data_IF_469637487693
#
_entry.id   IF_469637487693
#
_cell.length_a   1.000
_cell.length_b   1.000
_cell.length_c   1.000
_cell.angle_alpha   90.00
_cell.angle_beta   90.00
_cell.angle_gamma   90.00
#
_symmetry.space_group_name_H-M   'P 1'
#
loop_
_entity.id
_entity.type
_entity.pdbx_description
1 polymer ?
#
# COMPACT_ATOMS: atom_id res chain seq x y z
N UNK A 1 -20.67 5.30 -17.70
CA UNK A 1 -20.12 4.33 -17.44
C UNK A 1 -19.77 4.89 -15.68
N UNK A 2 -20.18 3.86 -14.73
CA UNK A 2 -19.32 4.22 -13.68
C UNK A 2 -18.65 3.87 -12.56
N UNK A 3 -17.94 5.04 -12.66
CA UNK A 3 -16.48 4.75 -12.41
C UNK A 3 -16.22 4.68 -11.16
N UNK A 4 -15.18 4.00 -10.24
CA UNK A 4 -14.79 4.15 -8.79
C UNK A 4 -13.95 5.52 -8.59
N UNK A 5 -14.45 5.69 -7.36
CA UNK A 5 -13.56 6.86 -6.84
C UNK A 5 -12.02 6.09 -6.23
N UNK A 6 -11.32 7.41 -5.80
CA UNK A 6 -9.88 6.43 -4.78
C UNK A 6 -10.23 6.57 -3.49
N UNK A 7 -10.84 7.12 -3.36
CA UNK A 7 -11.88 7.36 -2.11
C UNK A 7 -12.06 5.47 -1.54
N UNK A 8 -12.87 5.09 -1.90
CA UNK A 8 -13.16 3.91 -2.66
C UNK A 8 -12.43 2.67 -1.79
N UNK A 9 -11.18 2.70 -2.39
CA UNK A 9 -9.92 2.00 -1.77
C UNK A 9 -9.05 2.69 -0.83
N UNK A 10 -9.23 4.05 -0.73
CA UNK A 10 -8.52 4.75 0.67
C UNK A 10 -9.09 3.87 1.60
N UNK A 11 -10.82 3.70 1.94
CA UNK A 11 -11.35 3.50 2.83
C UNK A 11 -11.14 1.91 3.65
N UNK A 12 -10.75 1.27 2.47
CA UNK A 12 -10.45 -0.22 3.06
C UNK A 12 -9.13 -0.24 2.94
N UNK A 13 -8.07 0.59 2.36
CA UNK A 13 -6.67 0.46 2.73
C UNK A 13 -6.75 0.96 4.05
N UNK A 14 -7.15 1.67 4.76
CA UNK A 14 -7.14 2.63 6.01
C UNK A 14 -7.95 1.92 6.66
N UNK A 15 -8.64 0.80 6.88
CA UNK A 15 -9.50 -0.07 7.57
C UNK A 15 -8.36 -1.31 8.37
N UNK A 16 -7.32 -1.34 6.98
CA UNK A 16 -6.21 -2.71 7.56
C UNK A 16 -5.16 -1.94 7.57
N UNK A 17 -5.06 -0.90 8.49
CA UNK A 17 -3.87 -0.48 8.85
C UNK A 17 -4.19 0.29 10.96
N UNK A 18 -3.33 0.22 11.48
CA UNK A 18 -3.29 1.31 12.64
C UNK A 18 -2.30 2.18 12.71
N UNK A 19 -2.54 3.31 12.12
CA UNK A 19 -1.81 4.85 11.99
C UNK A 19 -2.13 5.38 11.94
N UNK A 20 -2.03 6.12 13.71
CA UNK A 20 -2.52 7.28 14.19
C UNK A 20 -1.94 8.86 13.69
N UNK A 21 -0.78 8.66 12.83
CA UNK A 21 -0.09 9.66 12.29
C UNK A 21 -0.74 9.97 11.02
N UNK A 22 -1.28 9.25 10.16
CA UNK A 22 -2.08 9.68 8.91
C UNK A 22 -3.53 10.42 9.35
N UNK A 23 -4.21 10.06 10.81
CA UNK A 23 -5.03 10.68 11.50
C UNK A 23 -4.53 11.99 12.02
N UNK A 24 -3.26 12.91 11.91
CA UNK A 24 -2.76 14.07 12.77
C UNK A 24 -2.39 14.84 11.75
N UNK A 25 -2.27 15.01 10.32
CA UNK A 25 -1.95 15.62 9.07
C UNK A 25 -3.17 16.20 8.73
N UNK A 26 -3.30 16.77 8.33
CA UNK A 26 -4.43 18.05 7.79
C UNK A 26 -4.79 16.87 6.33
N UNK A 27 -6.29 17.18 5.65
CA UNK A 27 -6.86 16.50 4.79
C UNK A 27 -5.95 16.87 3.24
N UNK A 28 -5.47 17.51 2.91
CA UNK A 28 -4.81 17.88 1.87
C UNK A 28 -3.42 16.99 1.78
N UNK A 29 -2.78 17.04 2.41
CA UNK A 29 -1.53 16.12 3.05
C UNK A 29 -1.91 14.51 3.66
N UNK A 30 -3.03 14.18 3.94
CA UNK A 30 -3.34 13.16 3.76
C UNK A 30 -3.45 12.46 2.57
N UNK A 31 -4.71 13.29 1.71
CA UNK A 31 -4.36 12.94 0.12
C UNK A 31 -3.42 12.79 -0.74
N UNK A 32 -2.77 13.86 -0.54
CA UNK A 32 -1.10 13.26 -1.06
C UNK A 32 -0.36 12.28 -0.68
N UNK A 33 -0.54 11.90 0.61
CA UNK A 33 -0.06 10.31 1.02
C UNK A 33 -0.53 9.35 0.55
N UNK A 34 -1.83 9.09 0.81
CA UNK A 34 -3.03 8.41 0.37
C UNK A 34 -2.27 8.28 -1.40
N UNK A 35 -2.97 9.14 -1.87
CA UNK A 35 -2.37 9.16 -3.49
C UNK A 35 -0.88 8.57 -3.89
N UNK A 36 0.04 8.86 -2.94
CA UNK A 36 1.46 8.24 -3.12
C UNK A 36 1.10 6.71 -3.20
N UNK A 37 0.70 6.50 -1.65
CA UNK A 37 0.72 5.04 -1.66
C UNK A 37 -0.49 3.84 -2.88
N UNK A 38 -1.15 4.82 -3.65
CA UNK A 38 -2.32 4.16 -4.73
C UNK A 38 -1.32 4.14 -5.99
N UNK A 39 -0.35 5.22 -6.13
CA UNK A 39 0.40 5.30 -7.33
C UNK A 39 1.43 3.86 -7.27
N UNK A 40 2.04 3.87 -5.95
CA UNK A 40 3.30 2.97 -5.62
C UNK A 40 2.72 1.24 -5.90
N UNK A 41 1.20 0.80 -4.93
CA UNK A 41 0.49 0.19 -5.20
C UNK A 41 0.51 -0.21 -6.82
N UNK A 42 -0.58 0.76 -7.64
CA UNK A 42 -0.78 0.64 -9.08
C UNK A 42 0.51 -0.24 -9.63
N UNK A 43 1.30 0.59 -9.89
CA UNK A 43 3.12 0.43 -10.60
C UNK A 43 3.56 -1.26 -9.95
N UNK A 44 3.01 -2.03 -8.62
CA UNK A 44 3.66 -3.00 -8.28
C UNK A 44 2.23 -4.05 -8.49
N UNK A 45 1.21 -3.55 -9.10
CA UNK A 45 0.20 -4.57 -9.36
C UNK A 45 0.38 -4.70 -11.44
N UNK A 46 1.11 -3.47 -11.65
CA UNK A 46 1.11 -3.64 -13.32
C UNK A 46 1.98 -5.16 -13.36
N UNK A 47 3.69 -4.97 -12.90
CA UNK A 47 4.35 -5.91 -12.57
C UNK A 47 3.55 -7.49 -13.01
N UNK A 48 2.77 -7.03 -12.34
CA UNK A 48 2.12 -8.83 -12.12
C UNK A 48 0.67 -9.04 -13.13
N UNK A 49 0.81 -7.82 -14.17
CA UNK A 49 -0.19 -7.94 -15.00
C UNK A 49 -1.19 -7.79 -15.11
N UNK A 50 -2.22 -7.57 -13.93
CA UNK A 50 -3.50 -6.83 -13.88
C UNK A 50 -2.95 -5.07 -14.33
N UNK A 51 -3.54 -5.09 -15.61
CA UNK A 51 -4.12 -3.76 -15.73
C UNK A 51 -5.19 -2.90 -15.32
N UNK A 52 -4.38 -1.84 -14.58
CA UNK A 52 -5.07 -0.63 -13.51
C UNK A 52 -4.73 0.59 -14.25
N UNK A 53 -4.18 0.59 -15.38
CA UNK A 53 -3.30 1.96 -15.79
C UNK A 53 -4.12 3.17 -16.51
N UNK A 54 -5.92 3.12 -16.43
CA UNK A 54 -6.25 3.62 -16.60
C UNK A 54 -7.16 4.61 -15.46
N UNK A 55 -6.42 5.22 -15.09
CA UNK A 55 -6.44 6.28 -13.66
C UNK A 55 -5.99 7.58 -13.93
N UNK A 56 -7.71 8.34 -13.71
CA UNK A 56 -7.59 10.11 -13.52
C UNK A 56 -7.13 10.60 -12.16
N UNK A 57 -5.79 10.87 -11.90
CA UNK A 57 -4.92 11.34 -10.60
C UNK A 57 -5.53 12.90 -10.63
N UNK A 58 -5.99 13.52 -11.46
CA UNK A 58 -6.43 14.91 -11.43
C UNK A 58 -7.67 14.81 -10.69
N UNK A 59 -8.68 13.97 -11.11
CA UNK A 59 -10.24 13.53 -10.65
C UNK A 59 -10.47 12.73 -9.48
N UNK A 60 -9.14 11.79 -9.54
CA UNK A 60 -8.93 10.85 -8.54
C UNK A 60 -10.05 10.26 -8.79
N UNK A 61 -10.30 9.28 -10.13
CA UNK A 61 -11.18 8.18 -10.13
C UNK A 61 -10.37 7.07 -11.16
N UNK A 62 -10.87 6.03 -11.11
CA UNK A 62 -9.99 4.84 -11.83
C UNK A 62 -11.50 4.88 -12.91
N UNK A 63 -11.14 4.92 -14.32
CA UNK A 63 -11.71 4.89 -15.47
C UNK A 63 -12.54 3.96 -15.99
N UNK A 64 -13.01 2.69 -15.15
CA UNK A 64 -13.73 1.60 -15.18
C UNK A 64 -14.18 1.68 -13.45
N UNK A 65 -15.26 0.33 -13.37
CA UNK A 65 -15.91 0.19 -12.25
C UNK A 65 -14.76 -1.01 -11.95
N UNK A 66 -14.20 -0.81 -10.67
CA UNK A 66 -13.74 -1.38 -10.13
C UNK A 66 -14.65 -2.77 -9.17
N UNK A 67 -14.78 -4.23 -9.40
CA UNK A 67 -15.42 -4.68 -8.50
C UNK A 67 -14.87 -4.71 -6.75
N UNK A 68 -15.53 -5.53 -6.01
CA UNK A 68 -15.08 -5.34 -4.96
C UNK A 68 -13.62 -6.13 -4.71
N UNK A 69 -13.08 -7.24 -5.67
CA UNK A 69 -12.28 -7.93 -4.87
C UNK A 69 -10.83 -7.09 -5.85
N UNK A 70 -11.12 -6.02 -7.10
CA UNK A 70 -9.85 -5.58 -7.55
C UNK A 70 -10.01 -4.31 -6.45
N UNK A 71 -10.75 -3.82 -5.78
CA UNK A 71 -10.68 -2.84 -4.65
C UNK A 71 -10.00 -3.42 -3.69
N UNK A 72 -9.94 -4.60 -3.43
CA UNK A 72 -9.46 -5.68 -1.78
C UNK A 72 -7.90 -5.17 -2.79
N UNK A 73 -7.86 -5.64 -3.22
CA UNK A 73 -6.51 -5.92 -4.03
C UNK A 73 -5.74 -4.91 -4.30
N UNK A 74 -6.21 -3.66 -4.73
CA UNK A 74 -5.23 -2.78 -4.78
C UNK A 74 -5.33 -2.12 -3.34
N UNK A 75 -6.21 -2.17 -2.24
CA UNK A 75 -5.90 -1.39 -0.99
C UNK A 75 -5.37 -2.50 0.00
N UNK A 76 -5.06 -3.93 -0.40
CA UNK A 76 -4.11 -4.48 -0.01
C UNK A 76 -2.33 -4.14 -0.66
N UNK A 77 -1.98 -4.06 -1.79
CA UNK A 77 -1.33 -3.75 -2.73
C UNK A 77 -0.49 -2.20 -1.64
N UNK A 78 -1.79 -1.38 -1.42
CA UNK A 78 -1.30 0.21 -0.43
C UNK A 78 -0.88 -0.63 0.78
N UNK A 79 -1.59 -1.14 1.42
CA UNK A 79 -1.32 -1.61 2.55
C UNK A 79 0.81 -2.21 2.73
N UNK A 80 0.99 -2.85 1.74
CA UNK A 80 2.40 -3.25 1.29
C UNK A 80 2.48 -1.71 0.99
N UNK A 81 3.05 -1.55 0.40
CA UNK A 81 3.70 0.10 0.06
C UNK A 81 3.30 1.12 1.10
N UNK A 82 2.78 0.83 2.13
CA UNK A 82 2.73 1.70 3.27
C UNK A 82 3.81 0.48 4.67
N UNK A 83 3.57 0.01 4.56
CA UNK A 83 4.74 -1.10 5.20
C UNK A 83 6.25 -1.33 5.15
N UNK A 84 6.07 -0.98 3.55
CA UNK A 84 7.33 -0.90 2.83
C UNK A 84 8.26 0.46 3.51
N UNK A 85 7.38 1.58 3.00
CA UNK A 85 8.06 2.56 4.01
C UNK A 85 8.39 3.05 4.96
N UNK A 86 7.65 2.16 5.95
CA UNK A 86 7.77 2.26 7.54
C UNK A 86 9.26 1.25 7.99
N UNK A 87 9.34 0.25 6.91
CA UNK A 87 10.63 -0.20 7.18
C UNK A 87 12.02 0.38 6.34
N UNK A 88 11.50 1.31 5.27
CA UNK A 88 12.78 1.68 5.15
C UNK A 88 13.02 2.92 5.56
N UNK A 89 12.47 3.58 6.48
CA UNK A 89 12.30 4.70 7.82
C UNK A 89 13.11 4.24 9.24
N UNK A 90 12.82 3.42 9.54
CA UNK A 90 13.38 2.48 10.51
C UNK A 90 14.64 2.14 9.80
N UNK A 91 15.43 1.46 8.71
CA UNK A 91 17.00 1.20 8.36
C UNK A 91 17.72 2.32 8.00
N UNK A 92 17.23 3.58 7.65
CA UNK A 92 17.32 4.72 7.98
C UNK A 92 17.80 5.33 9.49
N UNK A 93 16.68 5.31 10.56
CA UNK A 93 17.20 5.33 11.34
C UNK A 93 17.96 4.59 12.30
N UNK A 94 18.37 3.46 11.53
CA UNK A 94 19.37 2.49 12.54
C UNK A 94 20.70 3.07 11.74
N UNK A 95 21.11 3.17 10.23
CA UNK A 95 22.20 3.65 10.05
C UNK A 95 22.58 4.65 10.70
N UNK A 96 21.34 6.21 10.42
CA UNK A 96 22.17 7.41 11.20
C UNK A 96 22.82 7.03 12.55
N UNK A 97 22.24 6.36 13.60
CA UNK A 97 22.41 5.90 15.05
C UNK A 97 23.43 5.02 15.60
N UNK A 98 23.89 4.25 14.47
CA UNK A 98 25.05 3.81 14.43
C UNK A 98 26.47 4.23 14.99
N UNK A 99 26.17 5.59 15.17
CA UNK A 99 27.45 6.66 16.23
C UNK A 99 26.72 6.74 17.72
N UNK A 100 25.23 6.16 17.95
CA UNK A 100 24.58 6.52 19.41
C UNK A 100 23.74 5.31 20.08
N UNK A 101 24.54 4.70 21.10
CA UNK A 101 24.12 2.91 21.59
C UNK A 101 22.90 2.45 21.78
N UNK A 102 21.82 3.83 22.12
CA UNK A 102 20.69 3.64 22.78
C UNK A 102 19.27 3.31 21.94
N UNK A 103 19.34 3.90 20.59
CA UNK A 103 17.88 3.86 19.78
C UNK A 103 18.22 2.77 18.61
N UNK A 104 19.36 1.94 18.66
CA UNK A 104 19.42 1.00 17.50
C UNK A 104 18.93 -0.60 17.87
N UNK A 105 18.68 -0.44 19.09
CA UNK A 105 18.13 -2.34 19.55
C UNK A 105 16.56 -2.08 19.49
N UNK A 106 15.60 -0.91 20.00
CA UNK A 106 14.18 -1.09 19.35
C UNK A 106 14.30 -1.06 17.70
N UNK A 107 15.30 0.01 16.51
CA UNK A 107 14.94 0.05 15.14
C UNK A 107 15.22 -1.75 14.94
N UNK A 108 16.34 -2.21 15.42
CA UNK A 108 16.69 -3.44 15.05
C UNK A 108 14.89 -4.51 15.48
N UNK A 109 14.94 -4.58 16.47
CA UNK A 109 13.63 -5.37 16.61
C UNK A 109 12.64 -4.76 16.00
N UNK A 110 12.29 -3.88 15.50
CA UNK A 110 11.27 -3.39 14.52
C UNK A 110 11.43 -4.08 13.17
N UNK A 111 12.42 -3.62 13.04
CA UNK A 111 12.79 -4.41 11.45
C UNK A 111 12.74 -5.60 11.36
N UNK A 112 13.53 -6.74 12.31
CA UNK A 112 13.05 -8.20 12.55
C UNK A 112 11.81 -8.59 12.07
N UNK A 113 10.71 -8.12 13.20
CA UNK A 113 9.36 -8.12 13.19
C UNK A 113 8.88 -7.60 11.95
N UNK A 114 8.88 -6.37 11.21
CA UNK A 114 8.32 -6.04 9.79
C UNK A 114 8.79 -6.64 8.61
N UNK A 115 9.94 -7.31 8.93
CA UNK A 115 10.24 -7.94 7.21
C UNK A 115 9.52 -8.64 6.77
N UNK A 116 9.32 -9.72 7.82
CA UNK A 116 8.59 -10.78 7.78
C UNK A 116 7.13 -10.67 7.29
N UNK A 117 6.42 -9.53 7.60
CA UNK A 117 5.21 -9.39 7.76
C UNK A 117 4.91 -8.50 5.80
N UNK A 118 6.03 -7.77 5.61
CA UNK A 118 5.92 -7.73 4.38
C UNK A 118 6.08 -8.50 3.70
N UNK A 119 6.98 -9.67 3.52
CA UNK A 119 6.91 -11.13 3.08
C UNK A 119 5.70 -11.42 2.50
N UNK A 120 4.93 -11.80 3.76
CA UNK A 120 4.11 -12.44 3.88
C UNK A 120 2.95 -12.03 2.93
N UNK A 121 2.64 -10.06 3.06
CA UNK A 121 1.61 -9.82 2.77
C UNK A 121 1.80 -9.42 0.97
N UNK A 122 3.33 -9.12 0.61
CA UNK A 122 3.71 -9.18 -0.52
C UNK A 122 3.08 -10.70 -1.52
N UNK A 123 3.28 -11.75 -1.23
CA UNK A 123 2.82 -13.21 -1.11
C UNK A 123 1.49 -13.54 -1.22
N UNK A 124 0.79 -12.97 -0.60
CA UNK A 124 -0.53 -12.63 -0.23
C UNK A 124 -1.20 -11.91 -1.07
N UNK A 125 -0.78 -10.69 -1.85
CA UNK A 125 -1.25 -9.71 -2.82
C UNK A 125 -1.29 -10.33 -4.04
N UNK A 126 -0.06 -11.42 -4.49
CA UNK A 126 0.36 -11.98 -5.47
C UNK A 126 -0.48 -13.31 -5.49
N UNK A 127 -0.96 -13.93 -4.48
CA UNK A 127 -2.04 -14.53 -4.80
C UNK A 127 -2.94 -14.31 -5.20
N UNK A 128 -3.63 -13.01 -4.38
CA UNK A 128 -5.18 -12.72 -4.76
C UNK A 128 -5.31 -12.44 -6.07
N UNK A 129 -4.55 -11.49 -7.01
CA UNK A 129 -3.93 -11.21 -7.97
C UNK A 129 -4.22 -12.97 -9.02
N UNK A 130 -3.32 -13.68 -8.86
CA UNK A 130 -3.23 -14.91 -9.39
C UNK A 130 -4.68 -15.38 -9.54
N UNK A 131 -5.59 -15.41 -8.19
CA UNK A 131 -7.02 -16.08 -8.22
C UNK A 131 -7.83 -15.23 -8.99
N UNK A 132 -7.41 -14.14 -8.97
CA UNK A 132 -8.71 -13.53 -9.78
C UNK A 132 -8.49 -13.45 -11.12
N UNK A 133 -7.35 -13.54 -12.10
CA UNK A 133 -7.12 -13.64 -13.18
C UNK A 133 -7.80 -15.29 -13.68
N UNK A 134 -7.46 -16.13 -12.55
CA UNK A 134 -8.02 -17.18 -12.64
C UNK A 134 -9.46 -17.19 -13.16
N UNK A 135 -10.15 -16.71 -11.92
CA UNK A 135 -11.48 -16.23 -12.34
C UNK A 135 -12.05 -15.94 -13.34
N UNK A 136 -11.16 -14.85 -14.26
CA UNK A 136 -11.39 -13.96 -15.12
C UNK A 136 -11.35 -15.02 -16.74
N UNK A 137 -10.53 -16.10 -16.59
CA UNK A 137 -10.59 -16.86 -17.49
C UNK A 137 -11.54 -17.86 -17.53
N UNK A 138 -12.41 -18.32 -16.75
CA UNK A 138 -13.41 -19.18 -16.24
C UNK A 138 -14.83 -18.82 -17.59
#
# INVERSE_FOLDING_TARGET
>A
MQNTEFEEVYRLFLAQIDDYELGLVDYDELREVLSTYLLNALESLHELQVDYDEVDFENELFDHKLTRIEKNIVAKAMTLEWLRTRIFRADLMERDIGDRDHMAIQGDRYLKEMLPLEKKLDEDVRQMVIDFNWQKEL
#
